data_IF_796756447476
#
_entry.id   IF_796756447476
#
_cell.length_a   1.000
_cell.length_b   1.000
_cell.length_c   1.000
_cell.angle_alpha   90.00
_cell.angle_beta   90.00
_cell.angle_gamma   90.00
#
_symmetry.space_group_name_H-M   'P 1'
#
loop_
_entity.id
_entity.type
_entity.pdbx_description
1 polymer ?
#
# COMPACT_ATOMS: atom_id res chain seq x y z
N UNK A 1 -0.50 -0.69 6.79
CA UNK A 1 -1.18 -1.56 5.29
C UNK A 1 -2.57 -1.81 6.28
N UNK A 2 -3.43 -1.18 5.16
CA UNK A 2 -4.64 -1.36 5.08
C UNK A 2 -5.06 -2.92 5.29
N UNK A 3 -4.71 -3.63 4.34
CA UNK A 3 -4.65 -4.99 4.02
C UNK A 3 -4.34 -6.02 4.88
N UNK A 4 -2.93 -5.83 5.08
CA UNK A 4 -2.13 -6.68 6.11
C UNK A 4 -2.45 -6.63 7.58
N UNK A 5 -3.05 -5.14 7.84
CA UNK A 5 -2.81 -4.84 9.44
C UNK A 5 -1.91 -4.72 10.11
N UNK A 6 -1.00 -4.54 9.34
CA UNK A 6 0.14 -4.48 9.97
C UNK A 6 1.28 -3.01 9.27
N UNK A 7 2.08 -3.09 9.80
CA UNK A 7 3.25 -1.52 8.90
C UNK A 7 3.56 -1.81 7.74
N UNK A 8 3.81 -1.07 7.22
CA UNK A 8 3.93 -0.78 5.57
C UNK A 8 5.36 -1.21 5.29
N UNK A 9 6.08 -2.10 5.21
CA UNK A 9 7.45 -2.38 4.76
C UNK A 9 7.62 -0.98 3.51
N UNK A 10 7.12 -1.22 2.42
CA UNK A 10 7.05 -0.35 1.06
C UNK A 10 5.37 0.06 0.78
N UNK A 11 5.44 1.02 1.30
CA UNK A 11 4.42 1.90 1.27
C UNK A 11 4.03 2.23 -0.67
N UNK A 12 3.12 1.79 -1.22
CA UNK A 12 2.67 2.65 -2.60
C UNK A 12 1.27 3.09 -2.79
N UNK A 13 1.36 3.64 -3.49
CA UNK A 13 -0.23 4.67 -4.11
C UNK A 13 -0.59 3.98 -5.00
N UNK A 14 -2.03 3.08 -4.78
CA UNK A 14 -2.19 2.62 -6.09
C UNK A 14 -3.35 3.58 -6.52
N UNK A 15 -3.91 2.90 -7.98
CA UNK A 15 -4.80 3.96 -8.81
C UNK A 15 -5.90 4.62 -7.62
N UNK A 16 -6.77 4.08 -6.86
CA UNK A 16 -7.96 4.42 -6.19
C UNK A 16 -7.06 5.94 -5.51
N UNK A 17 -5.94 6.31 -4.67
CA UNK A 17 -5.51 6.82 -4.02
C UNK A 17 -4.71 6.61 -2.63
N UNK A 18 -5.05 5.17 -2.15
CA UNK A 18 -5.11 4.53 -1.16
C UNK A 18 -3.21 4.37 -1.29
N UNK A 19 -3.02 4.10 -0.54
CA UNK A 19 -1.70 3.38 0.00
C UNK A 19 -2.02 2.08 0.53
N UNK A 20 -0.60 1.66 0.44
CA UNK A 20 -1.09 -0.43 0.55
C UNK A 20 0.67 -0.82 0.57
N UNK A 21 0.49 -2.03 1.04
CA UNK A 21 2.34 -2.10 1.01
C UNK A 21 2.46 -3.21 -0.08
N UNK A 22 3.32 -3.20 -1.08
CA UNK A 22 3.68 -3.51 -2.50
C UNK A 22 3.29 -5.03 -2.53
N UNK A 23 3.99 -5.54 -1.55
CA UNK A 23 3.93 -7.07 -2.03
C UNK A 23 2.12 -7.79 -1.57
N UNK A 24 1.55 -6.63 -0.80
CA UNK A 24 0.38 -7.26 0.00
C UNK A 24 -0.63 -6.71 -1.70
N UNK A 25 -0.96 -5.35 -2.02
CA UNK A 25 -1.52 -5.18 -3.43
C UNK A 25 -0.84 -5.92 -4.35
N UNK A 26 0.07 -6.28 -4.43
CA UNK A 26 0.77 -7.14 -5.90
C UNK A 26 -0.02 -8.24 -5.78
N UNK A 27 -0.20 -9.52 -4.70
CA UNK A 27 -0.29 -10.54 -4.62
C UNK A 27 -2.08 -9.92 -4.54
N UNK A 28 -3.30 -8.72 -4.20
CA UNK A 28 -4.27 -8.87 -4.36
C UNK A 28 -4.73 -8.88 -5.92
N UNK A 29 -4.04 -7.65 -6.57
CA UNK A 29 -3.77 -7.29 -8.18
C UNK A 29 -3.91 -8.58 -9.46
N UNK A 30 -2.94 -10.12 -8.46
CA UNK A 30 -2.91 -11.33 -9.35
C UNK A 30 -4.40 -12.16 -9.33
N UNK A 31 -5.64 -11.68 -8.41
CA UNK A 31 -6.48 -12.43 -7.88
C UNK A 31 -7.52 -11.80 -8.01
N UNK A 32 -7.59 -9.92 -7.83
CA UNK A 32 -8.69 -9.22 -7.94
C UNK A 32 -8.40 -7.91 -8.28
N UNK A 33 -9.33 -7.06 -9.43
CA UNK A 33 -9.08 -6.11 -9.83
C UNK A 33 -9.38 -5.21 -9.67
N UNK A 34 -10.03 -4.76 -8.21
CA UNK A 34 -10.74 -3.74 -7.87
C UNK A 34 -9.54 -3.48 -5.97
N UNK A 35 -10.32 -2.46 -5.39
CA UNK A 35 -9.56 -1.96 -4.79
C UNK A 35 -10.07 -2.37 -3.11
N UNK A 36 -8.83 -2.94 -2.36
CA UNK A 36 -9.39 -3.71 -1.29
C UNK A 36 -10.20 -2.68 -0.06
N UNK A 37 -9.89 -1.40 -0.29
CA UNK A 37 -10.56 -0.44 0.62
C UNK A 37 -11.85 0.18 0.27
N UNK A 38 -12.07 0.51 -1.04
CA UNK A 38 -13.63 0.56 -1.56
C UNK A 38 -14.16 -0.11 -2.01
N UNK A 39 -13.41 -1.64 -2.16
CA UNK A 39 -14.12 -2.14 -3.52
C UNK A 39 -14.34 -1.92 -4.48
N UNK A 40 -14.02 -0.79 -5.10
CA UNK A 40 -14.51 -0.14 -6.08
C UNK A 40 -13.11 -0.72 -7.26
N UNK A 41 -13.23 -1.05 -8.58
CA UNK A 41 -12.60 -1.29 -9.90
C UNK A 41 -11.49 -0.58 -9.90
N UNK A 42 -10.15 -1.49 -10.10
CA UNK A 42 -8.68 -0.13 -9.95
C UNK A 42 -8.80 -0.08 -11.47
N UNK A 43 -8.69 1.36 -11.98
CA UNK A 43 -8.82 1.77 -13.13
C UNK A 43 -7.77 1.47 -13.80
N UNK A 44 -6.16 1.11 -13.25
CA UNK A 44 -4.73 0.43 -13.58
C UNK A 44 -4.46 -0.23 -12.29
N UNK A 45 -3.46 -0.77 -12.69
CA UNK A 45 -2.49 -1.84 -11.61
C UNK A 45 -1.49 -1.24 -11.68
N UNK A 46 -0.87 0.91 -11.79
CA UNK A 46 -0.31 1.54 -11.71
C UNK A 46 0.18 1.47 -9.81
N UNK A 47 1.41 1.15 -9.58
CA UNK A 47 1.55 1.15 -7.72
C UNK A 47 2.76 2.43 -7.92
N UNK A 48 2.62 3.75 -7.53
CA UNK A 48 3.06 4.57 -7.23
C UNK A 48 4.35 4.49 -5.93
N UNK A 49 5.48 4.47 -5.74
CA UNK A 49 6.10 4.45 -4.57
C UNK A 49 5.86 5.82 -3.66
N UNK A 50 5.37 5.53 -2.29
CA UNK A 50 4.86 6.80 -1.24
C UNK A 50 6.68 6.78 -0.47
N UNK A 51 7.48 7.41 -1.00
CA UNK A 51 8.61 7.80 -0.39
C UNK A 51 8.27 8.94 1.14
N UNK A 52 7.81 9.42 0.95
CA UNK A 52 6.91 10.96 2.39
C UNK A 52 6.47 9.80 3.20
N UNK A 53 5.79 8.43 3.23
CA UNK A 53 5.48 7.52 3.99
C UNK A 53 6.45 6.92 4.34
N UNK A 54 7.35 6.08 2.98
CA UNK A 54 8.18 5.10 4.13
C UNK A 54 9.00 5.51 4.56
N UNK A 55 9.53 6.91 4.64
CA UNK A 55 11.04 7.64 5.09
C UNK A 55 9.92 8.12 7.19
N UNK A 56 8.67 8.78 6.68
CA UNK A 56 8.10 8.81 8.32
C UNK A 56 7.50 7.28 8.84
N UNK A 57 7.40 6.20 8.42
CA UNK A 57 7.45 4.84 9.24
C UNK A 57 8.77 4.33 9.09
N UNK A 58 9.79 4.19 8.36
CA UNK A 58 11.43 4.03 8.74
C UNK A 58 11.70 4.96 10.28
N UNK A 59 10.94 5.99 10.11
CA UNK A 59 11.48 7.41 11.23
C UNK A 59 11.07 7.08 12.82
N UNK A 60 9.63 6.56 12.53
CA UNK A 60 8.75 5.90 13.80
C UNK A 60 9.49 4.38 13.96
N UNK A 61 9.56 3.80 13.60
CA UNK A 61 10.12 2.50 13.62
C UNK A 61 11.72 2.51 14.31
N UNK A 62 12.27 3.24 14.09
CA UNK A 62 13.76 3.67 14.79
C UNK A 62 13.32 4.41 16.13
N UNK A 63 12.15 5.51 16.00
CA UNK A 63 12.36 6.15 17.38
C UNK A 63 11.10 4.81 18.60
N UNK A 64 10.50 4.05 18.33
CA UNK A 64 9.39 3.09 18.89
C UNK A 64 10.13 1.44 18.79
N UNK A 65 11.46 1.49 18.99
CA UNK A 65 12.14 0.18 19.11
C UNK A 65 12.58 0.56 20.92
#
# INVERSE_FOLDING_TARGET
CPLLKDVMKDPCIAADGYTYDRKAIEKWMEDHRSSPVTDSPLENMTLLPNHTLHAAIVEWCRRNQ
#
